data_IF_363522366823
#
_entry.id   IF_363522366823
#
_cell.length_a   1.000
_cell.length_b   1.000
_cell.length_c   1.000
_cell.angle_alpha   90.00
_cell.angle_beta   90.00
_cell.angle_gamma   90.00
#
_symmetry.space_group_name_H-M   'P 1'
#
loop_
_entity.id
_entity.type
_entity.pdbx_description
1 polymer ?
#
# COMPACT_ATOMS: atom_id res chain seq x y z
N UNK A 1 -11.55 -27.45 11.74
CA UNK A 1 -11.84 -27.14 13.19
C UNK A 1 -11.78 -25.09 13.04
N UNK A 2 -12.78 -24.70 12.35
CA UNK A 2 -13.02 -23.30 12.35
C UNK A 2 -13.36 -22.24 13.81
N UNK A 3 -12.07 -21.65 14.37
CA UNK A 3 -12.21 -21.04 15.31
C UNK A 3 -12.73 -19.93 15.02
N UNK A 4 -14.30 -19.23 15.53
CA UNK A 4 -14.89 -17.99 15.20
C UNK A 4 -13.88 -17.13 16.25
N UNK A 5 -13.67 -16.58 15.34
CA UNK A 5 -13.24 -15.31 16.41
C UNK A 5 -14.11 -14.18 16.33
N UNK A 6 -14.69 -14.05 17.75
CA UNK A 6 -15.51 -12.97 17.81
C UNK A 6 -14.59 -11.63 17.72
N UNK A 7 -14.74 -11.03 17.21
CA UNK A 7 -14.45 -9.27 17.18
C UNK A 7 -15.69 -8.24 17.83
N UNK A 8 -15.78 -7.97 18.69
CA UNK A 8 -16.48 -6.92 19.38
C UNK A 8 -16.73 -6.23 18.20
N UNK A 9 -17.96 -5.58 17.97
CA UNK A 9 -18.32 -3.95 16.86
C UNK A 9 -18.40 -3.25 17.77
N UNK A 10 -17.86 -2.33 18.32
CA UNK A 10 -18.62 -1.14 19.05
C UNK A 10 -18.99 -0.11 17.77
N UNK A 11 -20.34 -0.05 18.43
CA UNK A 11 -20.75 1.13 16.86
C UNK A 11 -20.90 2.60 17.40
N UNK A 12 -19.53 2.87 17.84
CA UNK A 12 -18.76 4.92 17.26
C UNK A 12 -17.86 5.00 16.45
N UNK A 13 -18.43 5.94 15.54
CA UNK A 13 -17.53 6.59 14.35
C UNK A 13 -16.05 6.63 14.66
N UNK A 14 -15.52 6.98 15.99
CA UNK A 14 -14.64 6.93 16.18
C UNK A 14 -13.60 5.83 16.57
N UNK A 15 -14.84 4.73 17.44
CA UNK A 15 -13.95 3.32 16.69
C UNK A 15 -13.92 2.60 15.40
N UNK A 16 -14.37 3.04 14.92
CA UNK A 16 -14.37 2.90 13.24
C UNK A 16 -13.02 3.08 12.98
N UNK A 17 -13.23 4.46 12.75
CA UNK A 17 -12.13 5.05 12.15
C UNK A 17 -10.67 4.35 13.14
N UNK A 18 -10.93 3.82 14.46
CA UNK A 18 -9.33 3.62 15.30
C UNK A 18 -9.50 1.98 14.57
N UNK A 19 -10.70 1.32 14.27
CA UNK A 19 -10.31 -0.38 13.82
C UNK A 19 -9.67 -0.40 12.39
N UNK A 20 -10.10 0.66 11.56
CA UNK A 20 -9.96 0.45 10.36
C UNK A 20 -8.09 0.80 10.54
N UNK A 21 -7.61 1.80 11.01
CA UNK A 21 -6.52 2.48 11.32
C UNK A 21 -5.74 0.96 11.56
N UNK A 22 -5.95 0.02 12.92
CA UNK A 22 -5.60 -1.29 13.17
C UNK A 22 -5.71 -2.27 12.12
N UNK A 23 -6.56 -2.49 11.67
CA UNK A 23 -6.50 -3.55 10.25
C UNK A 23 -5.60 -2.83 9.66
N UNK A 24 -5.61 -1.50 8.72
CA UNK A 24 -4.38 -1.11 7.68
C UNK A 24 -2.93 -1.39 8.62
N UNK A 25 -3.04 -1.62 9.85
CA UNK A 25 -1.38 -1.10 10.43
C UNK A 25 -1.15 -2.91 10.61
N UNK A 26 -2.13 -3.86 10.76
CA UNK A 26 -2.18 -5.19 10.73
C UNK A 26 -1.62 -5.53 9.74
N UNK A 27 -2.52 -5.73 8.65
CA UNK A 27 -2.28 -5.60 6.75
C UNK A 27 -1.06 -5.11 6.18
N UNK A 28 -0.51 -4.40 6.46
CA UNK A 28 0.85 -3.95 6.37
C UNK A 28 1.70 -4.35 7.18
N UNK A 29 2.02 -4.52 8.02
CA UNK A 29 2.94 -5.76 9.23
C UNK A 29 2.77 -7.08 8.24
N UNK A 30 1.51 -8.00 8.11
CA UNK A 30 1.56 -8.99 7.75
C UNK A 30 1.63 -9.17 6.16
N UNK A 31 1.91 -7.89 5.33
CA UNK A 31 2.57 -7.58 4.04
C UNK A 31 3.63 -7.67 4.14
N UNK A 32 4.75 -6.99 5.05
CA UNK A 32 6.14 -6.96 5.73
C UNK A 32 6.74 -8.65 6.12
N UNK A 33 5.55 -9.12 6.41
CA UNK A 33 6.40 -10.53 6.75
C UNK A 33 6.38 -11.71 5.75
N UNK A 34 5.16 -11.25 4.64
CA UNK A 34 5.27 -11.99 3.74
C UNK A 34 6.44 -11.90 2.63
N UNK A 35 6.28 -10.67 2.62
CA UNK A 35 7.86 -10.22 1.54
C UNK A 35 9.12 -10.64 2.48
N UNK A 36 9.27 -10.43 3.77
CA UNK A 36 10.32 -10.77 4.06
C UNK A 36 10.57 -12.61 4.07
N UNK A 37 9.85 -13.25 4.19
CA UNK A 37 9.63 -14.91 4.11
C UNK A 37 9.67 -15.02 2.67
N UNK A 38 9.10 -14.29 1.93
CA UNK A 38 9.58 -14.41 0.22
C UNK A 38 10.93 -14.34 -0.26
N UNK A 39 11.34 -13.31 0.39
CA UNK A 39 12.88 -13.13 0.37
C UNK A 39 13.86 -14.02 0.29
N UNK A 40 13.86 -14.55 1.60
CA UNK A 40 14.46 -15.71 2.34
C UNK A 40 14.34 -17.18 1.93
N UNK A 41 13.12 -17.25 1.28
CA UNK A 41 12.92 -18.68 0.43
C UNK A 41 13.38 -18.04 -0.76
N UNK A 42 13.76 -17.11 -1.52
CA UNK A 42 14.45 -16.92 -2.94
C UNK A 42 15.90 -17.06 -2.70
N UNK A 43 16.20 -16.40 -1.33
CA UNK A 43 17.75 -16.64 -1.47
C UNK A 43 18.19 -18.09 -0.89
N UNK A 44 17.21 -18.87 -0.21
CA UNK A 44 17.65 -20.06 0.05
C UNK A 44 17.66 -21.57 -0.74
N UNK A 45 16.42 -20.87 -1.78
CA UNK A 45 16.35 -21.84 -2.91
C UNK A 45 16.34 -21.71 -4.31
N UNK A 46 17.14 -20.24 -4.23
CA UNK A 46 17.26 -20.04 -5.68
C UNK A 46 15.85 -18.83 -6.35
N UNK A 47 16.89 -17.59 -6.92
CA UNK A 47 15.84 -16.91 -7.16
C UNK A 47 14.74 -17.68 -8.58
N UNK A 48 13.62 -17.64 -8.07
CA UNK A 48 12.62 -18.12 -9.57
C UNK A 48 12.09 -19.30 -8.64
N UNK A 49 12.42 -19.69 -7.30
CA UNK A 49 11.77 -20.97 -6.63
C UNK A 49 10.27 -20.17 -6.07
N UNK A 50 9.55 -19.14 -6.48
CA UNK A 50 8.81 -19.10 -6.25
C UNK A 50 7.33 -18.74 -7.07
N UNK A 51 6.36 -18.88 -7.29
CA UNK A 51 5.78 -18.95 -8.56
C UNK A 51 4.97 -17.68 -8.44
N UNK A 52 4.77 -16.87 -9.92
CA UNK A 52 4.43 -15.74 -10.37
C UNK A 52 3.67 -15.12 -10.04
N UNK A 53 2.79 -16.11 -9.63
CA UNK A 53 1.39 -15.32 -8.48
C UNK A 53 1.86 -14.98 -7.02
N UNK A 54 2.40 -15.10 -6.28
CA UNK A 54 3.54 -15.29 -5.09
C UNK A 54 4.32 -13.99 -5.30
N UNK A 55 5.31 -14.53 -6.33
CA UNK A 55 6.17 -13.40 -6.46
C UNK A 55 5.49 -11.88 -7.71
N UNK A 56 4.13 -11.89 -8.07
CA UNK A 56 3.37 -10.43 -8.18
C UNK A 56 2.77 -10.24 -6.70
N UNK A 57 2.27 -11.10 -5.74
CA UNK A 57 1.89 -10.61 -4.27
C UNK A 57 2.82 -10.31 -3.61
N UNK A 58 4.20 -10.54 -3.63
CA UNK A 58 5.64 -10.39 -2.57
C UNK A 58 6.55 -9.12 -3.67
N UNK A 59 6.17 -9.18 -4.99
CA UNK A 59 6.28 -7.83 -6.00
C UNK A 59 6.65 -6.83 -5.48
N UNK A 60 7.76 -6.27 -4.90
CA UNK A 60 8.04 -5.47 -4.54
C UNK A 60 8.17 -3.75 -5.51
N UNK A 61 7.31 -2.95 -4.84
CA UNK A 61 7.69 -1.57 -4.83
C UNK A 61 8.55 -1.50 -3.73
N UNK A 62 10.04 -1.60 -3.99
CA UNK A 62 10.46 -1.49 -2.92
C UNK A 62 10.73 -0.06 -2.09
N UNK A 63 10.73 -0.13 -0.35
CA UNK A 63 10.71 0.55 0.25
C UNK A 63 11.35 2.00 -0.06
N UNK A 64 12.68 1.72 -0.84
CA UNK A 64 13.13 2.82 -2.02
C UNK A 64 12.54 3.84 -2.64
N UNK A 65 11.70 2.98 -4.04
CA UNK A 65 11.10 3.07 -5.10
C UNK A 65 9.68 3.65 -4.24
N UNK A 66 9.17 3.31 -3.26
CA UNK A 66 8.03 3.86 -2.64
C UNK A 66 8.53 5.52 -2.36
N UNK A 67 9.43 5.21 -1.37
CA UNK A 67 9.84 6.39 -1.18
C UNK A 67 10.09 7.60 -2.08
N UNK A 68 10.78 7.12 -2.95
CA UNK A 68 10.74 8.16 -4.22
C UNK A 68 9.52 8.69 -5.18
N UNK A 69 8.72 7.75 -4.81
CA UNK A 69 7.41 8.29 -5.15
C UNK A 69 7.06 8.72 -4.92
N UNK A 70 6.68 8.38 -3.16
CA UNK A 70 6.70 10.03 -2.64
C UNK A 70 7.26 11.49 -2.64
N UNK A 71 8.50 11.27 -2.74
CA UNK A 71 8.59 12.49 -3.18
C UNK A 71 8.91 12.94 -4.38
N UNK A 72 8.38 12.75 -5.43
CA UNK A 72 8.20 12.75 -6.70
C UNK A 72 6.62 13.45 -6.69
N UNK A 73 5.77 12.99 -6.06
CA UNK A 73 4.31 13.40 -5.26
C UNK A 73 4.67 14.61 -4.73
N UNK A 74 5.26 14.86 -3.64
CA UNK A 74 5.76 15.82 -2.64
C UNK A 74 5.78 17.16 -3.24
N UNK A 75 6.95 16.78 -4.62
CA UNK A 75 7.75 17.96 -4.88
C UNK A 75 6.23 18.37 -5.90
N UNK A 76 5.39 17.68 -6.99
CA UNK A 76 4.55 17.78 -7.42
C UNK A 76 3.45 18.78 -7.40
N UNK A 77 3.41 18.35 -5.88
CA UNK A 77 2.53 19.08 -5.19
C UNK A 77 2.66 19.99 -4.34
N UNK A 78 3.60 20.58 -4.17
CA UNK A 78 4.54 21.93 -3.30
C UNK A 78 4.54 23.15 -4.58
N UNK A 79 4.72 22.58 -5.64
CA UNK A 79 5.05 23.43 -6.86
C UNK A 79 3.79 23.61 -7.71
N UNK A 80 2.59 23.17 -6.81
CA UNK A 80 1.49 23.30 -7.36
C UNK A 80 1.05 22.79 -8.72
N UNK A 81 1.64 21.81 -9.52
CA UNK A 81 1.07 21.11 -10.32
C UNK A 81 0.70 19.40 -10.06
N UNK A 82 -0.63 19.58 -9.71
CA UNK A 82 -1.78 18.96 -9.18
C UNK A 82 -1.77 17.40 -10.64
N UNK A 83 -1.41 18.40 -11.54
CA UNK A 83 -1.75 17.05 -12.95
C UNK A 83 -0.40 16.27 -12.99
N UNK A 84 0.81 17.01 -12.87
CA UNK A 84 1.48 16.00 -12.48
C UNK A 84 1.82 15.01 -11.14
N UNK A 85 1.03 15.79 -10.06
CA UNK A 85 1.27 14.55 -9.07
C UNK A 85 0.42 13.37 -8.84
N UNK A 86 -0.99 13.87 -9.84
CA UNK A 86 -2.25 12.83 -10.67
C UNK A 86 -1.50 12.46 -11.45
N UNK A 87 -0.97 12.14 -11.81
CA UNK A 87 -0.23 11.24 -13.37
C UNK A 87 0.91 10.06 -12.41
N UNK A 88 1.35 10.70 -11.33
CA UNK A 88 2.49 9.75 -10.53
C UNK A 88 1.73 9.25 -10.29
N UNK A 89 0.20 9.25 -9.42
CA UNK A 89 -0.78 8.54 -8.81
C UNK A 89 -0.96 7.52 -9.62
N UNK A 90 -1.54 7.82 -10.62
CA UNK A 90 -2.20 7.13 -11.16
C UNK A 90 -1.14 6.27 -12.52
N UNK A 91 -0.09 6.14 -12.74
CA UNK A 91 1.36 5.56 -13.30
C UNK A 91 1.29 4.29 -12.28
N UNK A 92 1.75 4.40 -11.26
CA UNK A 92 1.75 3.95 -9.97
C UNK A 92 0.73 2.57 -9.88
N UNK A 93 -0.53 2.97 -9.97
CA UNK A 93 -1.62 2.15 -9.23
C UNK A 93 -2.51 1.80 -10.41
N UNK A 94 -2.26 2.44 -11.62
CA UNK A 94 -3.18 2.36 -12.77
C UNK A 94 -4.81 2.37 -12.49
N UNK A 95 -4.83 3.47 -11.73
CA UNK A 95 -6.44 3.85 -10.96
C UNK A 95 -7.01 4.97 -12.08
N UNK A 96 -8.27 5.58 -11.63
CA UNK A 96 -8.95 6.40 -12.48
C UNK A 96 -8.31 7.94 -12.94
N UNK A 97 -9.03 8.79 -13.17
CA UNK A 97 -7.95 10.07 -12.91
C UNK A 97 -8.95 11.01 -12.02
N UNK A 98 -10.30 10.23 -11.67
CA UNK A 98 -10.98 10.96 -10.39
C UNK A 98 -10.47 10.42 -9.06
N UNK A 99 -10.18 9.02 -9.20
CA UNK A 99 -9.43 8.38 -7.65
C UNK A 99 -7.85 9.41 -7.54
N UNK A 100 -7.22 9.12 -8.73
CA UNK A 100 -6.17 9.89 -8.61
C UNK A 100 -5.91 11.27 -7.84
N UNK A 101 -7.28 12.22 -8.50
CA UNK A 101 -7.24 13.83 -8.27
C UNK A 101 -7.80 14.18 -6.68
N UNK A 102 -8.08 12.83 -6.30
CA UNK A 102 -8.99 12.31 -4.76
C UNK A 102 -7.76 12.31 -3.51
N UNK A 103 -6.75 11.25 -4.37
CA UNK A 103 -5.81 11.40 -3.26
C UNK A 103 -4.44 12.77 -3.38
N UNK A 104 -4.56 13.56 -4.51
CA UNK A 104 -4.00 14.16 -4.37
C UNK A 104 -4.48 15.51 -3.90
N UNK A 105 -5.46 15.74 -3.76
CA UNK A 105 -6.22 16.82 -2.90
C UNK A 105 -6.12 16.69 -0.85
N UNK A 106 -6.10 15.06 -1.16
CA UNK A 106 -5.66 15.09 0.59
C UNK A 106 -4.55 14.48 0.77
N UNK A 107 -3.43 14.96 -0.23
CA UNK A 107 -2.26 14.33 -0.12
C UNK A 107 -1.40 14.90 0.88
N UNK A 108 -1.30 16.22 1.08
CA UNK A 108 -0.98 17.41 2.23
C UNK A 108 -1.74 16.62 3.76
N UNK A 109 -2.72 16.43 4.34
CA UNK A 109 -3.12 15.83 5.04
C UNK A 109 -2.35 14.50 5.50
N UNK A 110 -2.08 13.58 4.72
CA UNK A 110 -1.35 12.28 5.44
C UNK A 110 0.08 12.89 5.62
N UNK A 111 0.70 11.90 6.83
CA UNK A 111 2.31 12.10 7.24
C UNK A 111 3.37 11.19 6.35
N UNK A 112 4.32 11.00 6.34
CA UNK A 112 4.72 10.39 5.69
C UNK A 112 4.96 9.20 6.14
N UNK A 113 4.70 8.11 6.79
CA UNK A 113 4.37 6.66 7.44
C UNK A 113 2.94 6.50 6.82
N UNK A 114 2.06 7.12 7.19
CA UNK A 114 0.97 6.90 6.56
C UNK A 114 0.54 6.83 4.70
N UNK A 115 1.64 7.86 4.03
CA UNK A 115 1.85 8.14 3.02
C UNK A 115 2.24 6.83 2.33
N UNK A 116 3.50 6.10 2.80
CA UNK A 116 3.96 4.74 2.77
C UNK A 116 3.07 3.66 2.84
N UNK A 117 2.44 3.46 4.02
CA UNK A 117 1.36 2.62 4.06
C UNK A 117 0.22 2.39 3.35
N UNK A 118 -0.33 3.27 2.62
CA UNK A 118 -1.23 3.36 1.95
C UNK A 118 -1.15 3.14 0.50
N UNK A 119 0.28 3.58 -0.05
CA UNK A 119 0.89 3.18 -1.24
C UNK A 119 0.78 1.65 -0.97
N UNK A 120 1.79 1.08 -0.28
CA UNK A 120 2.05 -0.07 0.00
C UNK A 120 0.72 -1.07 -0.20
N UNK A 121 -0.20 -0.75 0.58
CA UNK A 121 -1.63 -1.45 0.56
C UNK A 121 -2.31 -0.80 -0.59
N UNK A 122 -2.25 0.19 -1.55
CA UNK A 122 -2.74 0.10 -3.00
C UNK A 122 -2.11 -0.90 -3.94
N UNK A 123 -0.84 -0.80 -4.12
CA UNK A 123 -0.19 -1.36 -4.62
C UNK A 123 -0.66 -3.13 -4.58
N UNK A 124 -0.63 -2.86 -3.13
CA UNK A 124 -1.13 -4.46 -2.94
C UNK A 124 -2.31 -5.23 -3.49
N UNK A 125 -3.22 -4.52 -2.94
CA UNK A 125 -4.81 -4.57 -3.80
C UNK A 125 -4.46 -4.67 -5.31
N UNK A 126 -3.60 -3.97 -5.73
CA UNK A 126 -3.89 -3.98 -7.20
C UNK A 126 -3.36 -5.22 -7.85
N UNK A 127 -1.72 -5.97 -7.20
CA UNK A 127 -1.65 -6.88 -7.10
C UNK A 127 -2.46 -8.37 -7.37
N UNK A 128 -3.42 -8.02 -6.46
CA UNK A 128 -4.43 -9.53 -6.03
C UNK A 128 -5.78 -8.94 -7.13
N UNK A 129 -5.79 -8.10 -7.71
CA UNK A 129 -6.56 -8.17 -8.85
C UNK A 129 -6.54 -8.99 -10.32
N UNK A 130 -5.21 -9.08 -10.40
CA UNK A 130 -4.74 -9.97 -11.54
C UNK A 130 -4.52 -11.43 -11.71
#
# INVERSE_FOLDING_TARGET
MIIPMILPVSHDSKTLEHRIEQLEKALSQSLVAMQSIAGVLEDKFGQGCLPAEVKAFTGEMSTAVLNKLIGDIDTACREGDKPAAARQIRTALACTWDEANQVVKHWHSYQAEQKLSWLRMACFLKASEG
#
